data_IF_657901552927
#
_entry.id   IF_657901552927
#
_cell.length_a   1.000
_cell.length_b   1.000
_cell.length_c   1.000
_cell.angle_alpha   90.00
_cell.angle_beta   90.00
_cell.angle_gamma   90.00
#
_symmetry.space_group_name_H-M   'P 1'
#
loop_
_entity.id
_entity.type
_entity.pdbx_description
1 polymer ?
#
# COMPACT_ATOMS: atom_id res chain seq x y z
N UNK A 1 19.16 71.13 -49.29
CA UNK A 1 18.87 70.14 -48.11
C UNK A 1 18.64 68.85 -47.76
N UNK A 2 19.90 68.62 -48.70
CA UNK A 2 20.82 68.51 -47.77
C UNK A 2 21.60 67.14 -47.19
N UNK A 3 21.85 66.42 -47.73
CA UNK A 3 22.40 64.91 -47.82
C UNK A 3 23.42 64.92 -46.85
N UNK A 4 24.34 66.36 -46.98
CA UNK A 4 25.39 66.89 -46.25
C UNK A 4 25.17 67.19 -44.63
N UNK A 5 23.97 67.36 -43.79
CA UNK A 5 23.71 67.06 -42.60
C UNK A 5 22.93 66.12 -42.45
N UNK A 6 22.94 65.32 -42.77
CA UNK A 6 22.52 63.84 -42.34
C UNK A 6 23.83 62.69 -41.99
N UNK A 7 24.91 63.13 -43.30
CA UNK A 7 25.91 62.26 -43.24
C UNK A 7 26.61 62.48 -42.12
N UNK A 8 27.11 64.39 -41.30
CA UNK A 8 27.58 65.11 -40.48
C UNK A 8 26.94 64.55 -39.08
N UNK A 9 25.66 64.14 -38.77
CA UNK A 9 25.35 63.76 -37.69
C UNK A 9 25.07 61.83 -37.26
N UNK A 10 25.59 61.55 -38.23
CA UNK A 10 25.31 60.34 -38.60
C UNK A 10 27.26 59.61 -37.90
N UNK A 11 28.36 60.23 -38.36
CA UNK A 11 29.46 60.58 -38.67
C UNK A 11 30.25 60.68 -36.86
N UNK A 12 29.65 61.97 -36.18
CA UNK A 12 29.87 61.47 -34.87
C UNK A 12 29.32 60.12 -33.67
N UNK A 13 28.23 59.87 -34.12
CA UNK A 13 27.94 58.65 -33.43
C UNK A 13 28.53 57.21 -33.00
N UNK A 14 29.20 56.87 -34.00
CA UNK A 14 29.76 55.28 -34.20
C UNK A 14 30.96 55.14 -34.16
N UNK A 15 31.83 56.30 -34.09
CA UNK A 15 33.66 55.78 -34.50
C UNK A 15 33.82 55.90 -33.02
N UNK A 16 33.82 54.79 -31.90
CA UNK A 16 34.38 54.92 -31.04
C UNK A 16 34.21 53.14 -30.34
N UNK A 17 35.18 52.47 -31.59
CA UNK A 17 35.60 51.37 -31.69
C UNK A 17 37.06 51.40 -31.74
N UNK A 18 37.83 51.41 -30.59
CA UNK A 18 39.35 51.59 -31.08
C UNK A 18 40.21 51.72 -30.24
N UNK A 19 40.41 50.98 -28.86
CA UNK A 19 41.36 50.54 -27.96
C UNK A 19 41.71 49.10 -27.66
N UNK A 20 42.16 48.52 -28.81
CA UNK A 20 43.33 48.08 -28.61
C UNK A 20 43.55 46.91 -27.33
N UNK A 21 44.07 45.58 -27.87
CA UNK A 21 44.15 44.42 -26.75
C UNK A 21 44.96 44.80 -26.19
N UNK A 22 44.99 45.17 -24.74
CA UNK A 22 45.92 45.50 -23.72
C UNK A 22 46.45 44.21 -23.27
N UNK A 23 46.88 43.36 -23.29
CA UNK A 23 47.04 42.06 -23.02
C UNK A 23 46.81 41.76 -20.98
N UNK A 24 46.25 40.64 -20.78
CA UNK A 24 45.91 39.57 -19.52
C UNK A 24 47.46 38.85 -19.75
N UNK A 25 48.63 39.04 -20.13
CA UNK A 25 49.83 38.63 -19.73
C UNK A 25 49.14 37.29 -18.83
N UNK A 26 49.55 36.00 -18.79
CA UNK A 26 49.61 34.98 -18.33
C UNK A 26 49.55 33.68 -19.20
N UNK A 27 50.37 33.39 -19.48
CA UNK A 27 50.73 32.12 -19.81
C UNK A 27 50.96 31.33 -18.40
N UNK A 28 50.49 30.32 -18.41
CA UNK A 28 49.60 29.36 -17.46
C UNK A 28 49.28 28.05 -17.89
N UNK A 29 49.96 27.44 -18.18
CA UNK A 29 50.04 26.18 -18.74
C UNK A 29 48.74 25.69 -18.70
N UNK A 30 48.15 25.84 -19.66
CA UNK A 30 46.63 25.18 -19.84
C UNK A 30 47.08 23.06 -19.45
N UNK A 31 46.90 23.40 -18.68
CA UNK A 31 46.91 21.80 -18.32
C UNK A 31 45.58 21.27 -19.14
N UNK A 32 45.47 20.04 -19.89
CA UNK A 32 44.32 19.13 -20.43
C UNK A 32 43.82 18.74 -19.26
N UNK A 33 42.58 19.43 -19.22
CA UNK A 33 41.28 19.02 -18.22
C UNK A 33 41.10 20.15 -17.34
N UNK A 34 41.36 21.12 -17.72
CA UNK A 34 41.34 22.21 -16.46
C UNK A 34 40.76 24.21 -16.97
N UNK A 35 39.13 23.99 -16.93
CA UNK A 35 38.10 25.22 -17.48
C UNK A 35 38.22 26.42 -16.57
N UNK A 36 38.36 27.60 -16.94
CA UNK A 36 38.31 29.14 -15.90
C UNK A 36 36.95 29.89 -16.14
N UNK A 37 36.84 29.81 -14.87
CA UNK A 37 35.38 30.89 -14.72
C UNK A 37 35.77 32.55 -14.86
N UNK A 38 34.87 33.38 -15.57
CA UNK A 38 35.14 34.65 -15.51
C UNK A 38 35.39 35.46 -14.28
N UNK A 39 35.23 34.96 -13.27
CA UNK A 39 35.61 35.11 -11.56
C UNK A 39 36.98 34.81 -11.50
N UNK A 40 38.11 34.16 -12.25
CA UNK A 40 39.40 33.66 -12.32
C UNK A 40 39.38 32.03 -11.52
N UNK A 41 38.58 31.44 -11.29
CA UNK A 41 38.14 30.25 -10.55
C UNK A 41 38.68 29.12 -11.72
N UNK A 42 39.25 28.52 -10.97
CA UNK A 42 39.93 27.14 -12.36
C UNK A 42 39.09 25.76 -12.02
N UNK A 43 37.97 25.58 -12.61
CA UNK A 43 37.38 24.05 -12.28
C UNK A 43 38.13 23.39 -13.00
N UNK A 44 38.26 22.19 -12.20
CA UNK A 44 39.08 20.99 -12.77
C UNK A 44 37.85 19.70 -13.65
N UNK A 45 37.61 19.55 -14.83
CA UNK A 45 36.68 19.09 -15.36
C UNK A 45 36.47 17.93 -15.11
N UNK A 46 38.14 16.88 -15.19
CA UNK A 46 38.13 15.42 -14.45
C UNK A 46 37.35 15.23 -12.83
N UNK A 47 37.63 16.45 -11.74
CA UNK A 47 37.12 15.96 -11.10
C UNK A 47 35.62 16.36 -11.05
N UNK A 48 34.94 16.82 -11.41
CA UNK A 48 33.26 17.20 -12.08
C UNK A 48 33.06 16.01 -13.07
N UNK A 49 33.67 15.65 -13.41
CA UNK A 49 33.51 14.41 -14.47
C UNK A 49 32.99 13.27 -13.45
N UNK A 50 33.65 12.99 -12.40
CA UNK A 50 34.00 11.83 -11.80
C UNK A 50 32.92 12.09 -10.55
N UNK A 51 32.74 13.22 -10.30
CA UNK A 51 30.89 13.65 -9.69
C UNK A 51 29.56 13.23 -10.49
N UNK A 52 29.89 13.70 -11.51
CA UNK A 52 28.48 13.24 -12.18
C UNK A 52 28.45 11.80 -12.33
N UNK A 53 29.58 11.39 -12.96
CA UNK A 53 29.24 9.56 -12.91
C UNK A 53 28.70 9.16 -11.49
N UNK A 54 29.49 9.66 -10.44
CA UNK A 54 28.80 9.08 -9.03
C UNK A 54 27.67 9.63 -8.82
N UNK A 55 27.30 10.72 -9.13
CA UNK A 55 25.72 10.87 -9.02
C UNK A 55 24.97 10.46 -9.96
N UNK A 56 25.07 9.71 -11.20
CA UNK A 56 24.37 8.76 -12.56
C UNK A 56 24.07 7.72 -11.85
N UNK A 57 25.47 6.77 -11.00
CA UNK A 57 25.35 5.32 -10.54
C UNK A 57 24.44 5.81 -9.55
N UNK A 58 24.37 7.38 -8.10
CA UNK A 58 23.71 6.70 -7.06
C UNK A 58 21.93 6.85 -7.55
N UNK A 59 21.80 7.87 -8.69
CA UNK A 59 20.19 7.87 -9.30
C UNK A 59 19.69 6.33 -10.05
N UNK A 60 20.53 6.21 -10.52
CA UNK A 60 20.13 4.52 -10.94
C UNK A 60 19.66 3.91 -10.09
N UNK A 61 20.35 3.38 -9.53
CA UNK A 61 20.38 2.58 -7.79
C UNK A 61 18.95 3.16 -7.03
N UNK A 62 19.07 4.46 -6.49
CA UNK A 62 17.74 4.93 -6.46
C UNK A 62 16.23 4.79 -7.15
N UNK A 63 16.31 4.66 -8.39
CA UNK A 63 15.52 4.65 -9.15
C UNK A 63 14.99 2.90 -9.14
N UNK A 64 15.84 1.90 -8.65
CA UNK A 64 15.39 0.49 -7.92
C UNK A 64 14.98 0.47 -6.54
N UNK A 65 15.25 1.16 -5.56
CA UNK A 65 14.45 1.14 -4.63
C UNK A 65 13.23 2.30 -4.84
N UNK A 66 12.90 2.75 -5.73
CA UNK A 66 11.60 3.49 -5.63
C UNK A 66 10.76 2.74 -6.43
N UNK A 67 11.42 1.50 -6.79
CA UNK A 67 10.83 0.02 -7.85
C UNK A 67 10.08 -0.55 -6.90
N UNK A 68 10.97 -1.11 -5.50
CA UNK A 68 10.81 -1.68 -4.61
C UNK A 68 9.73 -1.46 -3.67
N UNK A 69 9.99 -0.20 -3.77
CA UNK A 69 8.65 0.68 -2.74
C UNK A 69 7.65 0.55 -3.37
N UNK A 70 7.35 1.10 -4.81
CA UNK A 70 5.94 0.32 -5.18
C UNK A 70 5.71 -0.79 -5.89
N UNK A 71 6.45 -1.55 -4.99
CA UNK A 71 5.68 -2.99 -5.29
C UNK A 71 5.25 -3.58 -4.26
N UNK A 72 5.91 -2.83 -2.74
CA UNK A 72 5.02 -2.91 -1.87
C UNK A 72 3.73 -2.44 -1.59
N UNK A 73 3.72 -1.70 -2.18
CA UNK A 73 2.02 -0.68 -2.39
C UNK A 73 1.37 -1.72 -3.18
N UNK A 74 1.49 -2.29 -4.23
CA UNK A 74 0.93 -3.58 -4.67
C UNK A 74 0.68 -4.83 -4.06
N UNK A 75 1.64 -5.28 -3.12
CA UNK A 75 1.29 -6.14 -2.04
C UNK A 75 0.54 -5.62 -0.74
N UNK A 76 0.32 -4.63 -0.54
CA UNK A 76 -0.39 -4.19 0.51
C UNK A 76 -1.78 -3.93 -0.31
N UNK A 77 -2.63 -3.58 -1.55
CA UNK A 77 -3.83 -3.93 -2.10
C UNK A 77 -4.42 -5.59 -2.12
N UNK A 78 -3.09 -6.34 -1.70
CA UNK A 78 -3.50 -7.87 -1.85
C UNK A 78 -4.15 -8.20 -0.77
N UNK A 79 -4.12 -7.49 0.35
CA UNK A 79 -4.30 -7.58 1.97
C UNK A 79 -5.63 -8.19 2.10
N UNK A 80 -6.00 -8.94 2.53
CA UNK A 80 -7.56 -9.73 3.12
C UNK A 80 -8.31 -9.85 1.78
N UNK A 81 -7.46 -10.43 0.58
CA UNK A 81 -8.15 -10.87 -0.26
C UNK A 81 -7.14 -12.27 -1.26
N UNK A 82 -8.59 -12.91 -1.47
CA UNK A 82 -8.19 -14.40 -2.08
C UNK A 82 -7.86 -14.22 -3.64
N UNK A 83 -6.67 -15.05 -4.46
CA UNK A 83 -6.57 -14.98 -5.97
C UNK A 83 -7.67 -16.45 -5.89
N UNK A 84 -8.33 -15.78 -7.45
CA UNK A 84 -9.42 -16.58 -8.05
C UNK A 84 -9.22 -16.59 -9.30
N UNK A 85 -9.92 -17.35 -10.48
CA UNK A 85 -9.50 -17.36 -11.70
C UNK A 85 -9.81 -15.86 -12.40
N UNK A 86 -10.47 -15.03 -11.93
CA UNK A 86 -10.68 -13.32 -12.51
C UNK A 86 -9.68 -12.47 -11.89
N UNK A 87 -8.84 -12.88 -10.35
CA UNK A 87 -7.89 -11.69 -10.26
C UNK A 87 -8.09 -12.07 -8.40
N UNK A 88 -8.07 -10.60 -8.07
CA UNK A 88 -8.01 -10.77 -6.42
C UNK A 88 -9.12 -10.53 -6.52
N UNK A 89 -9.96 -10.92 -5.41
CA UNK A 89 -11.29 -10.89 -4.59
C UNK A 89 -10.94 -10.92 -3.32
N UNK A 90 -12.03 -9.90 -2.85
CA UNK A 90 -12.65 -10.07 -1.33
C UNK A 90 -12.40 -11.10 -0.53
N UNK A 91 -11.81 -11.52 0.67
CA UNK A 91 -12.18 -12.99 1.47
C UNK A 91 -12.75 -12.28 2.44
N UNK A 92 -13.82 -11.29 2.08
CA UNK A 92 -14.76 -11.56 3.11
C UNK A 92 -16.13 -12.17 3.47
N UNK A 93 -16.05 -13.12 3.04
CA UNK A 93 -16.87 -14.25 3.26
C UNK A 93 -16.45 -14.86 5.23
N UNK A 94 -15.41 -15.18 5.44
CA UNK A 94 -15.10 -15.41 6.79
C UNK A 94 -15.61 -14.33 7.77
N UNK A 95 -15.10 -12.78 7.20
CA UNK A 95 -16.18 -12.02 8.31
C UNK A 95 -17.22 -11.71 8.71
N UNK A 96 -17.59 -11.71 7.23
CA UNK A 96 -19.52 -11.87 6.72
C UNK A 96 -19.49 -13.19 7.81
N UNK A 97 -18.93 -14.46 8.00
CA UNK A 97 -19.48 -15.75 8.64
C UNK A 97 -19.00 -15.33 10.57
N UNK A 98 -18.08 -14.47 10.89
CA UNK A 98 -17.90 -14.11 11.81
C UNK A 98 -19.21 -13.48 12.54
N UNK A 99 -19.45 -12.47 11.55
CA UNK A 99 -20.54 -11.25 11.65
C UNK A 99 -21.91 -12.09 11.87
N UNK A 100 -22.83 -13.44 11.64
CA UNK A 100 -23.87 -13.81 11.28
C UNK A 100 -23.51 -15.22 12.37
N UNK A 101 -22.49 -15.15 12.65
CA UNK A 101 -22.15 -16.36 14.18
C UNK A 101 -22.41 -15.55 15.44
N UNK A 102 -21.66 -14.08 15.37
CA UNK A 102 -22.49 -13.19 16.67
C UNK A 102 -23.76 -12.85 16.42
N UNK A 103 -24.44 -12.39 15.65
CA UNK A 103 -25.87 -12.24 15.71
C UNK A 103 -26.50 -12.84 16.00
N UNK A 104 -26.21 -14.26 15.74
CA UNK A 104 -27.12 -15.40 16.14
C UNK A 104 -26.76 -15.29 17.27
N UNK A 105 -25.45 -15.56 18.13
CA UNK A 105 -25.11 -15.82 19.78
C UNK A 105 -26.10 -14.27 20.30
N UNK A 106 -25.87 -13.89 20.01
CA UNK A 106 -26.55 -12.14 20.44
C UNK A 106 -28.34 -12.57 20.46
N UNK A 107 -28.51 -13.26 19.71
CA UNK A 107 -30.30 -13.71 19.18
C UNK A 107 -30.63 -14.51 20.55
N UNK A 108 -29.57 -15.62 20.78
CA UNK A 108 -29.86 -16.41 21.54
C UNK A 108 -29.83 -15.98 23.13
N UNK A 109 -28.76 -15.08 23.27
CA UNK A 109 -28.64 -14.29 24.57
C UNK A 109 -29.98 -13.62 24.71
N UNK A 110 -30.27 -13.01 23.99
CA UNK A 110 -31.40 -11.83 24.27
C UNK A 110 -32.44 -13.18 24.07
N UNK A 111 -33.08 -14.08 24.01
CA UNK A 111 -33.66 -14.84 24.27
C UNK A 111 -33.74 -15.75 25.30
N UNK A 112 -33.13 -15.69 26.16
CA UNK A 112 -32.43 -16.27 27.21
C UNK A 112 -32.78 -15.69 28.05
N UNK A 113 -32.58 -13.77 28.17
CA UNK A 113 -33.15 -12.62 29.03
C UNK A 113 -34.55 -12.60 28.85
N UNK A 114 -35.07 -12.66 27.59
CA UNK A 114 -36.75 -12.90 27.71
C UNK A 114 -37.34 -13.57 28.13
N UNK A 115 -36.93 -15.09 28.62
CA UNK A 115 -37.26 -15.87 29.09
C UNK A 115 -36.94 -16.49 30.67
N UNK A 116 -36.18 -15.22 30.90
CA UNK A 116 -35.86 -15.43 32.33
C UNK A 116 -36.60 -15.88 33.73
N UNK A 117 -37.48 -15.68 33.56
CA UNK A 117 -39.35 -16.04 34.43
C UNK A 117 -39.46 -16.99 34.19
N UNK A 118 -38.84 -18.26 33.24
CA UNK A 118 -38.89 -19.76 33.27
C UNK A 118 -37.78 -20.54 32.95
N UNK A 119 -36.59 -19.94 32.48
CA UNK A 119 -35.48 -21.04 32.93
C UNK A 119 -34.76 -20.88 33.73
N UNK A 120 -34.82 -18.89 34.09
CA UNK A 120 -33.93 -18.84 35.28
C UNK A 120 -34.95 -18.55 36.97
N UNK A 121 -36.10 -19.21 37.06
CA UNK A 121 -36.46 -19.67 38.24
C UNK A 121 -35.58 -19.81 39.54
N UNK A 122 -35.93 -19.44 40.92
CA UNK A 122 -35.29 -19.24 41.96
C UNK A 122 -35.53 -20.73 42.54
N UNK A 123 -34.90 -21.19 43.88
CA UNK A 123 -35.23 -22.40 44.51
C UNK A 123 -34.92 -23.72 43.60
N UNK A 124 -34.30 -23.32 42.48
CA UNK A 124 -33.81 -24.96 41.30
C UNK A 124 -35.55 -25.81 40.80
N UNK A 125 -36.83 -24.16 40.63
CA UNK A 125 -38.10 -24.33 39.97
C UNK A 125 -37.77 -24.73 38.40
N UNK A 126 -36.90 -24.46 37.57
CA UNK A 126 -36.58 -24.78 36.04
C UNK A 126 -37.25 -26.31 36.30
N UNK A 127 -38.01 -26.41 35.19
CA UNK A 127 -38.42 -27.87 35.07
C UNK A 127 -37.64 -28.68 33.51
N UNK A 128 -37.77 -29.79 33.81
CA UNK A 128 -36.84 -30.31 32.66
C UNK A 128 -38.06 -29.95 31.38
N UNK A 129 -38.87 -29.85 31.01
CA UNK A 129 -39.28 -29.19 30.49
C UNK A 129 -38.81 -27.76 29.51
N UNK A 130 -38.77 -26.78 30.76
CA UNK A 130 -37.84 -25.47 30.53
C UNK A 130 -36.64 -25.62 30.33
N UNK A 131 -36.01 -26.53 30.56
CA UNK A 131 -34.59 -26.55 30.43
C UNK A 131 -34.46 -27.30 28.57
N UNK A 132 -34.94 -27.99 28.08
CA UNK A 132 -35.08 -28.75 27.15
C UNK A 132 -35.69 -27.81 26.05
N UNK A 133 -36.20 -26.88 26.10
CA UNK A 133 -36.74 -25.98 25.55
C UNK A 133 -35.75 -24.84 25.24
N UNK A 134 -35.07 -24.30 26.18
CA UNK A 134 -34.28 -23.60 26.48
C UNK A 134 -32.50 -24.29 25.78
N UNK A 135 -31.95 -25.51 25.61
CA UNK A 135 -30.41 -26.17 25.43
C UNK A 135 -30.94 -27.32 24.70
N UNK A 136 -31.96 -28.05 24.42
CA UNK A 136 -32.06 -29.51 23.74
C UNK A 136 -32.35 -28.62 22.15
N UNK A 137 -30.75 -28.84 21.32
CA UNK A 137 -31.88 -28.29 20.28
C UNK A 137 -32.81 -29.29 19.46
N UNK A 138 -32.91 -30.62 19.46
CA UNK A 138 -33.59 -31.83 19.47
C UNK A 138 -34.72 -31.79 19.75
N UNK A 139 -35.24 -30.76 20.58
CA UNK A 139 -36.39 -31.01 21.34
C UNK A 139 -37.75 -30.67 20.83
N UNK A 140 -39.10 -31.02 20.47
CA UNK A 140 -40.12 -30.71 20.14
C UNK A 140 -40.62 -29.11 20.20
N UNK A 141 -40.52 -28.63 21.25
CA UNK A 141 -40.68 -26.84 21.54
C UNK A 141 -39.53 -26.98 21.89
N UNK A 142 -39.29 -25.27 21.45
CA UNK A 142 -37.50 -24.93 21.13
C UNK A 142 -38.17 -23.41 21.25
N UNK A 143 -39.13 -22.70 21.77
CA UNK A 143 -39.33 -21.47 22.07
C UNK A 143 -38.25 -20.64 22.90
N UNK A 144 -37.83 -21.12 24.06
CA UNK A 144 -36.94 -20.67 25.09
C UNK A 144 -35.17 -20.70 24.78
N UNK A 145 -35.01 -20.59 23.19
CA UNK A 145 -33.84 -20.18 23.18
C UNK A 145 -33.09 -21.89 22.44
N UNK A 146 -33.83 -23.20 22.30
CA UNK A 146 -33.16 -24.23 21.87
C UNK A 146 -33.51 -23.72 20.36
N UNK A 147 -34.02 -23.04 19.59
CA UNK A 147 -34.07 -22.73 18.35
C UNK A 147 -33.02 -21.97 17.66
N UNK A 148 -32.75 -21.06 18.74
CA UNK A 148 -31.41 -19.86 18.48
C UNK A 148 -30.21 -20.71 18.64
N UNK A 149 -29.89 -21.28 19.47
CA UNK A 149 -28.52 -22.34 19.65
C UNK A 149 -28.79 -23.08 18.58
N UNK A 150 -30.07 -22.97 17.86
CA UNK A 150 -30.22 -23.95 16.07
C UNK A 150 -29.23 -23.52 15.16
N UNK A 151 -29.45 -22.19 15.48
CA UNK A 151 -28.95 -21.40 14.33
C UNK A 151 -27.52 -20.87 14.26
N UNK A 152 -27.49 -20.73 15.96
CA UNK A 152 -25.35 -20.26 16.10
C UNK A 152 -25.20 -21.73 15.70
N UNK A 153 -25.44 -22.70 16.10
CA UNK A 153 -24.81 -23.91 15.79
C UNK A 153 -24.14 -24.19 14.12
N UNK A 154 -25.81 -23.64 13.48
CA UNK A 154 -25.60 -23.55 11.88
C UNK A 154 -23.82 -22.41 11.27
N UNK A 155 -24.51 -21.95 11.61
CA UNK A 155 -23.45 -20.43 11.82
C UNK A 155 -22.59 -20.27 12.04
N UNK A 156 -21.65 -21.02 13.05
CA UNK A 156 -20.48 -21.72 13.60
C UNK A 156 -19.76 -22.80 12.38
N UNK A 157 -20.92 -23.61 12.05
CA UNK A 157 -20.46 -24.41 11.69
C UNK A 157 -20.00 -23.86 9.76
N UNK A 158 -20.54 -23.21 9.32
CA UNK A 158 -20.60 -22.38 8.34
C UNK A 158 -19.02 -21.74 8.62
N UNK A 159 -18.92 -20.83 9.64
CA UNK A 159 -17.45 -20.23 9.69
C UNK A 159 -16.08 -21.38 10.01
N UNK A 160 -16.82 -22.26 10.58
CA UNK A 160 -15.72 -23.74 10.58
C UNK A 160 -15.07 -23.99 9.11
N UNK A 161 -16.40 -24.22 8.68
CA UNK A 161 -15.67 -24.54 7.14
C UNK A 161 -14.95 -23.36 6.22
N UNK A 162 -15.57 -22.01 6.45
CA UNK A 162 -14.64 -21.23 5.90
C UNK A 162 -13.27 -21.33 6.03
N UNK A 163 -13.33 -21.40 7.19
CA UNK A 163 -11.51 -20.82 8.11
C UNK A 163 -10.79 -22.12 6.86
N UNK A 164 -11.72 -23.23 7.56
CA UNK A 164 -10.86 -24.58 6.94
C UNK A 164 -10.45 -24.86 5.22
N UNK A 165 -11.07 -24.34 4.29
CA UNK A 165 -10.84 -23.55 2.83
C UNK A 165 -10.05 -23.00 2.81
N UNK A 166 -10.07 -21.72 3.62
CA UNK A 166 -8.81 -21.16 3.15
C UNK A 166 -7.42 -21.58 3.82
N UNK A 167 -7.75 -22.31 4.71
CA UNK A 167 -5.61 -23.15 5.28
C UNK A 167 -5.79 -24.28 4.48
N UNK A 168 -7.05 -24.96 3.76
CA UNK A 168 -6.45 -25.88 2.48
C UNK A 168 -5.89 -25.40 1.38
N UNK A 169 -6.67 -24.31 1.27
CA UNK A 169 -6.18 -22.84 0.27
C UNK A 169 -4.88 -22.74 -0.41
N UNK A 170 -4.34 -22.28 0.80
CA UNK A 170 -3.09 -22.27 1.56
C UNK A 170 -1.75 -22.98 1.56
N UNK A 171 -2.66 -24.14 1.89
CA UNK A 171 -1.26 -25.44 1.95
C UNK A 171 -1.07 -26.04 0.22
N UNK A 172 -2.47 -25.69 -0.27
CA UNK A 172 -2.02 -26.35 -1.84
C UNK A 172 -0.97 -25.68 -2.55
N UNK A 173 -1.38 -24.15 -2.53
CA UNK A 173 -0.56 -23.26 -3.15
C UNK A 173 0.94 -23.50 -2.75
N UNK A 174 1.37 -23.54 -1.58
CA UNK A 174 2.84 -23.82 -1.02
C UNK A 174 3.15 -25.20 -1.31
N UNK A 175 2.66 -26.15 -1.28
CA UNK A 175 2.52 -27.44 -2.04
C UNK A 175 3.16 -27.13 -3.35
N UNK A 176 2.49 -26.59 -4.52
CA UNK A 176 2.64 -26.17 -5.88
C UNK A 176 4.09 -25.23 -6.25
N UNK A 177 4.21 -24.44 -5.63
CA UNK A 177 5.58 -23.47 -5.24
C UNK A 177 6.80 -24.14 -5.28
N UNK A 178 7.21 -24.82 -4.10
CA UNK A 178 7.74 -26.09 -3.91
C UNK A 178 8.02 -27.74 -4.60
N UNK A 179 6.97 -27.22 -6.42
CA UNK A 179 7.49 -28.44 -6.88
C UNK A 179 7.92 -27.54 -8.43
N UNK A 180 7.88 -26.61 -8.20
CA UNK A 180 8.90 -25.87 -9.06
C UNK A 180 10.43 -26.05 -9.18
N UNK A 181 11.31 -26.68 -10.17
CA UNK A 181 12.37 -27.21 -10.01
C UNK A 181 13.14 -26.04 -10.28
N UNK A 182 14.29 -25.20 -10.17
CA UNK A 182 15.23 -24.74 -10.35
C UNK A 182 15.93 -25.26 -11.44
#
# INVERSE_FOLDING_TARGET
MDRMRVKGIILMVMMVMGCNSGGVSGEGTGGEGKGRKGDGSVIDLKVIGDKIKSAVEFVEKVKEVETLVKSVDELAKAIKKKIQADGLTDDNELKKQVTAARAKSDELINKWKEKHTDIGKADGAVTEIHAKEAIKRDNGTKDKGAKELGELNTAIDALLKGAKDVVEGVISELTVRSAVKE
#
